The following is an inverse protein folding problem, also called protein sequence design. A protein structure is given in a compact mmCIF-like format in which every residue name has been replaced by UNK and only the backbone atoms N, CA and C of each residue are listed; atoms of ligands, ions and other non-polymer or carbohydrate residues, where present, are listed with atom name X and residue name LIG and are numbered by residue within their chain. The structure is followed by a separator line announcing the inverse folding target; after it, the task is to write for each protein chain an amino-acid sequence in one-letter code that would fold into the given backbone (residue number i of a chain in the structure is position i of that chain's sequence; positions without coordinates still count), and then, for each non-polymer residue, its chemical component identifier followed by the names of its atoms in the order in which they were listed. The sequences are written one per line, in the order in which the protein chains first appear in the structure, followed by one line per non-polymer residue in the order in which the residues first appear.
data_IF_920646257829
#
_entry.id   IF_920646257829
#
_cell.length_a   1.000
_cell.length_b   1.000
_cell.length_c   1.000
_cell.angle_alpha   90.00
_cell.angle_beta   90.00
_cell.angle_gamma   90.00
#
_symmetry.space_group_name_H-M   'P 1'
#
loop_
_entity.id
_entity.type
_entity.pdbx_description
1 polymer ?
#
# COMPACT_ATOMS: atom_id res chain seq x y z
N UNK A 1 14.11 11.10 27.96
CA UNK A 1 13.75 11.93 27.02
C UNK A 1 14.46 12.20 25.58
N UNK A 2 15.80 12.24 25.81
CA UNK A 2 16.43 12.18 24.06
C UNK A 2 16.68 10.70 23.30
N UNK A 3 16.36 9.94 24.07
CA UNK A 3 16.10 8.56 23.20
C UNK A 3 15.32 8.51 22.49
N UNK A 4 13.42 9.37 23.14
CA UNK A 4 12.27 8.95 22.24
C UNK A 4 12.85 9.69 21.26
N UNK A 5 12.90 11.03 21.45
CA UNK A 5 12.75 12.23 19.88
C UNK A 5 13.90 11.47 18.52
N UNK A 6 14.63 10.93 18.87
CA UNK A 6 15.80 10.04 17.58
C UNK A 6 14.95 8.36 17.35
N UNK A 7 13.98 8.39 18.14
CA UNK A 7 13.19 7.11 17.82
C UNK A 7 12.04 7.57 17.02
N UNK A 8 11.59 8.37 17.51
CA UNK A 8 9.94 9.40 16.69
C UNK A 8 10.94 9.99 15.25
N UNK A 9 12.16 10.90 15.24
CA UNK A 9 12.40 10.82 13.98
C UNK A 9 12.79 9.64 13.19
N UNK A 10 13.22 8.96 13.56
CA UNK A 10 13.90 7.67 12.18
C UNK A 10 12.60 6.81 12.02
N UNK A 11 11.78 7.00 13.06
CA UNK A 11 10.31 6.10 12.57
C UNK A 11 9.36 6.99 11.45
N UNK A 12 9.64 8.32 11.82
CA UNK A 12 9.06 9.28 10.90
C UNK A 12 9.68 9.16 9.34
N UNK A 13 11.08 9.21 9.55
CA UNK A 13 12.41 9.03 7.83
C UNK A 13 11.65 7.86 7.19
N UNK A 14 11.68 6.79 8.07
CA UNK A 14 11.55 5.17 7.58
C UNK A 14 9.93 5.43 6.83
N UNK A 15 8.80 6.34 7.98
CA UNK A 15 7.51 6.76 7.43
C UNK A 15 7.68 7.63 5.86
N UNK A 16 8.54 8.31 5.77
CA UNK A 16 8.10 9.03 4.62
C UNK A 16 9.07 7.81 3.17
N UNK A 17 9.68 7.38 3.38
CA UNK A 17 10.24 6.33 3.02
C UNK A 17 9.54 5.14 2.21
N UNK A 18 8.64 4.87 3.31
CA UNK A 18 7.59 4.23 3.20
C UNK A 18 6.44 4.58 2.07
N UNK A 19 6.00 5.91 2.38
CA UNK A 19 5.21 6.86 1.49
C UNK A 19 5.81 6.45 0.00
N UNK A 20 6.99 7.51 0.06
CA UNK A 20 8.13 7.57 -1.07
C UNK A 20 7.99 5.92 -2.25
N UNK A 21 8.61 5.49 -1.72
CA UNK A 21 8.27 3.86 -2.21
C UNK A 21 6.81 3.29 -3.06
N UNK A 22 5.86 3.69 -1.80
CA UNK A 22 4.43 3.03 -1.96
C UNK A 22 3.87 4.00 -2.85
N UNK A 23 4.42 5.29 -3.36
CA UNK A 23 3.88 6.32 -4.85
C UNK A 23 4.73 5.28 -5.81
N UNK A 24 6.20 5.15 -5.70
CA UNK A 24 6.84 4.64 -6.43
C UNK A 24 6.22 3.30 -7.39
N UNK A 25 5.95 2.66 -6.30
CA UNK A 25 5.26 1.61 -6.74
C UNK A 25 3.53 1.40 -7.41
N UNK A 26 2.81 2.62 -6.84
CA UNK A 26 1.76 2.73 -7.56
C UNK A 26 2.07 2.96 -9.03
N UNK A 27 2.84 3.85 -9.30
CA UNK A 27 3.33 4.35 -11.00
C UNK A 27 3.55 2.86 -11.94
N UNK A 28 4.19 1.91 -10.96
CA UNK A 28 4.16 0.59 -11.79
C UNK A 28 3.09 -0.17 -12.49
N UNK A 29 3.01 -0.39 -13.45
CA UNK A 29 1.75 -1.36 -14.22
C UNK A 29 1.79 -2.37 -13.41
N UNK A 30 0.87 -2.51 -12.86
CA UNK A 30 0.42 -4.00 -12.02
C UNK A 30 -0.16 -5.30 -12.92
N UNK A 31 1.14 -6.32 -12.72
CA UNK A 31 0.42 -7.88 -13.95
C UNK A 31 -0.70 -7.54 -13.69
N UNK A 32 -1.34 -8.15 -12.42
CA UNK A 32 -2.61 -8.42 -11.40
C UNK A 32 -2.85 -7.13 -10.23
N UNK A 33 -4.16 -6.95 -10.21
CA UNK A 33 -4.11 -6.26 -9.10
C UNK A 33 -3.96 -6.33 -7.69
N UNK A 34 -3.85 -7.37 -7.08
CA UNK A 34 -2.97 -8.09 -5.51
C UNK A 34 -1.58 -7.95 -6.01
N UNK A 35 -1.07 -7.97 -7.06
CA UNK A 35 0.39 -8.78 -7.33
C UNK A 35 0.88 -7.20 -6.83
N UNK A 36 1.68 -7.45 -5.86
CA UNK A 36 2.74 -5.91 -5.56
C UNK A 36 4.46 -6.49 -6.00
N UNK A 37 5.27 -5.62 -6.01
CA UNK A 37 6.99 -5.87 -5.69
C UNK A 37 7.11 -5.66 -4.40
N UNK A 38 6.47 -4.97 -3.40
CA UNK A 38 6.55 -4.91 -2.32
C UNK A 38 8.14 -3.95 -1.80
N UNK A 39 8.14 -2.81 -3.12
CA UNK A 39 9.09 -1.75 -2.57
C UNK A 39 9.09 -1.03 -0.98
N UNK A 40 7.64 -0.68 -0.55
CA UNK A 40 7.64 -0.39 0.66
C UNK A 40 7.62 -0.86 1.93
N UNK A 41 8.44 -2.62 1.40
CA UNK A 41 8.43 -3.71 2.52
C UNK A 41 10.03 -2.83 2.66
N UNK A 42 10.87 -2.45 1.92
CA UNK A 42 12.51 -2.47 2.01
C UNK A 42 12.42 -1.01 3.17
N UNK A 43 11.82 -0.27 3.44
CA UNK A 43 11.87 0.53 4.66
C UNK A 43 11.57 -0.24 5.82
N UNK A 44 11.12 -0.69 5.92
CA UNK A 44 10.17 -2.01 6.68
C UNK A 44 11.73 -2.69 7.39
N UNK A 45 11.99 -3.37 6.56
CA UNK A 45 13.22 -4.12 6.77
C UNK A 45 14.38 -3.81 7.31
N UNK A 46 14.85 -2.73 6.77
CA UNK A 46 15.72 -1.60 7.66
C UNK A 46 15.41 -1.58 8.77
N UNK A 47 14.40 -1.45 9.14
CA UNK A 47 14.05 -0.60 10.17
C UNK A 47 14.14 -1.47 11.54
N UNK A 48 14.15 -2.79 11.02
CA UNK A 48 13.52 -3.73 12.11
C UNK A 48 14.88 -3.85 13.16
N UNK A 49 16.54 -3.42 12.55
CA UNK A 49 17.51 -3.26 13.01
C UNK A 49 17.97 -2.05 14.29
N UNK A 50 16.81 -0.93 13.84
CA UNK A 50 17.15 0.16 14.31
C UNK A 50 15.62 0.74 15.24
N UNK A 51 14.75 0.26 14.71
CA UNK A 51 13.82 0.75 15.45
C UNK A 51 12.96 -0.47 16.86
N UNK A 52 13.06 -0.15 17.87
CA UNK A 52 12.40 -0.93 19.19
C UNK A 52 11.18 -1.40 18.71
N UNK A 53 10.14 -2.74 18.83
CA UNK A 53 8.85 -2.62 18.77
C UNK A 53 7.69 -1.94 18.80
N UNK A 54 7.81 -1.22 19.75
CA UNK A 54 6.52 -0.30 19.61
C UNK A 54 6.80 1.19 18.57
N UNK A 55 7.97 1.50 18.05
CA UNK A 55 8.05 2.03 17.30
C UNK A 55 7.73 1.67 15.79
N UNK A 56 8.47 0.06 15.91
CA UNK A 56 8.28 0.01 14.50
C UNK A 56 7.23 -0.63 14.85
N UNK A 57 6.11 -0.49 15.23
CA UNK A 57 4.37 -1.21 14.95
C UNK A 57 3.92 0.41 14.24
N UNK A 58 4.19 1.30 14.96
CA UNK A 58 3.76 2.85 14.49
C UNK A 58 4.28 2.79 12.74
N UNK A 59 5.46 2.91 12.69
CA UNK A 59 6.09 2.82 11.52
C UNK A 59 5.41 1.92 10.32
N UNK A 60 5.01 0.51 11.03
CA UNK A 60 4.05 -0.52 10.08
C UNK A 60 2.53 -0.18 9.73
N UNK A 61 1.99 0.45 10.91
CA UNK A 61 0.90 1.38 10.80
C UNK A 61 0.56 2.64 9.52
N UNK A 62 1.53 3.36 9.57
CA UNK A 62 1.99 4.60 8.81
C UNK A 62 1.82 3.73 7.03
N UNK A 63 3.07 2.61 7.07
CA UNK A 63 2.91 2.38 5.79
C UNK A 63 1.78 1.95 5.19
N UNK A 64 0.96 0.87 5.80
CA UNK A 64 -0.60 0.62 5.69
C UNK A 64 -1.76 1.76 5.51
N UNK A 65 -1.54 2.57 6.31
CA UNK A 65 -2.21 3.88 6.05
C UNK A 65 -2.07 4.71 4.63
N UNK A 66 -0.54 5.12 4.50
CA UNK A 66 0.38 5.52 3.32
C UNK A 66 -0.44 4.74 1.79
N UNK A 67 -0.55 3.11 1.93
CA UNK A 67 -0.46 2.55 0.61
C UNK A 67 -2.28 2.77 0.60
N UNK A 68 -2.89 3.05 1.62
CA UNK A 68 -4.34 2.97 1.38
C UNK A 68 -4.51 4.79 0.85
N UNK A 69 -4.07 5.31 1.44
CA UNK A 69 -4.19 6.94 0.47
C UNK A 69 -3.65 7.03 -0.66
N UNK A 70 -2.38 6.47 -1.07
CA UNK A 70 -2.30 6.64 -2.22
C UNK A 70 -2.77 5.58 -3.00
N UNK A 71 -3.27 4.62 -2.91
CA UNK A 71 -4.16 3.93 -3.20
C UNK A 71 -5.58 4.27 -4.07
N UNK A 72 -5.81 5.24 -2.69
CA UNK A 72 -7.49 5.38 -2.86
C UNK A 72 -8.39 4.57 -2.45
N UNK A 73 -7.52 4.03 -1.99
CA UNK A 73 -8.47 2.22 -1.26
C UNK A 73 -9.28 1.72 -0.04
N UNK A 74 -8.73 3.14 0.93
CA UNK A 74 -8.78 2.72 2.37
C UNK A 74 -10.22 2.32 2.73
N UNK A 75 -11.37 2.36 2.46
CA UNK A 75 -12.21 1.93 2.24
C UNK A 75 -12.89 0.55 1.90
N UNK A 76 -11.97 -0.32 1.23
CA UNK A 76 -12.13 -1.27 0.66
C UNK A 76 -11.73 -2.49 0.72
N UNK A 77 -12.04 -3.57 0.46
CA UNK A 77 -11.08 -5.12 0.78
C UNK A 77 -10.28 -5.07 0.42
N UNK A 78 -9.30 -4.35 -0.47
CA UNK A 78 -7.97 -4.46 -1.19
C UNK A 78 -7.15 -3.75 -0.12
N UNK A 79 -7.57 -2.48 0.93
CA UNK A 79 -7.04 -2.09 1.87
C UNK A 79 -6.51 -2.95 3.04
N UNK A 80 -7.77 -4.21 3.23
CA UNK A 80 -7.80 -4.94 4.15
C UNK A 80 -6.54 -6.01 3.84
N UNK A 81 -6.96 -6.54 2.58
CA UNK A 81 -5.82 -7.39 2.11
C UNK A 81 -4.39 -7.05 2.13
N UNK A 82 -3.80 -5.87 2.16
CA UNK A 82 -2.69 -4.90 1.93
C UNK A 82 -2.15 -5.05 3.20
N UNK A 83 -3.84 -4.63 4.29
CA UNK A 83 -3.20 -4.60 5.80
C UNK A 83 -2.65 -6.12 6.30
N UNK A 84 -3.49 -6.99 6.08
CA UNK A 84 -3.25 -8.36 6.91
C UNK A 84 -1.57 -8.65 6.31
N UNK A 85 -1.71 -8.77 4.89
CA UNK A 85 -0.38 -8.99 4.35
C UNK A 85 0.75 -8.46 4.60
N UNK A 86 0.67 -6.47 4.75
CA UNK A 86 1.65 -5.72 5.73
C UNK A 86 2.51 -6.44 6.97
N UNK A 87 1.03 -6.38 7.89
CA UNK A 87 0.91 -7.21 9.50
C UNK A 87 1.67 -8.68 9.37
N UNK A 88 1.81 -9.59 8.77
CA UNK A 88 1.74 -10.45 8.68
C UNK A 88 3.81 -10.80 8.20
N UNK A 89 3.43 -9.95 7.17
CA UNK A 89 5.32 -9.98 6.75
C UNK A 89 6.17 -8.88 7.48
N UNK A 90 5.98 -7.76 7.84
CA UNK A 90 6.52 -7.28 9.07
C UNK A 90 6.55 -7.77 10.66
N UNK A 91 5.64 -8.56 10.76
CA UNK A 91 6.17 -9.43 11.86
C UNK A 91 6.94 -10.61 11.91
N UNK A 92 6.52 -11.08 10.53
CA UNK A 92 7.53 -12.13 10.48
C UNK A 92 9.58 -11.56 10.28
N UNK A 93 8.95 -10.43 9.62
CA UNK A 93 10.59 -10.05 9.37
C UNK A 93 11.13 -9.45 10.65
N UNK A 94 10.21 -8.67 11.22
CA UNK A 94 10.91 -8.20 12.86
C UNK A 94 11.71 -9.11 13.58
N UNK A 95 10.72 -10.62 13.63
CA UNK A 95 11.00 -12.03 14.25
C UNK A 95 12.10 -12.83 13.95
N UNK A 96 12.29 -12.61 12.75
CA UNK A 96 13.96 -12.87 12.07
C UNK A 96 14.77 -11.92 12.26
N UNK A 97 14.72 -10.84 12.70
CA UNK A 97 15.49 -9.69 12.86
C UNK A 97 16.16 -9.43 14.21
N UNK A 98 15.34 -10.43 15.11
CA UNK A 98 15.33 -10.20 16.89
C UNK A 98 16.88 -11.00 17.14
N UNK A 99 17.78 -10.10 17.67
CA UNK A 99 19.21 -10.11 18.15
C UNK A 99 19.05 -11.62 18.82
N UNK A 100 20.11 -12.70 18.46
CA UNK A 100 20.32 -13.67 18.57
C UNK A 100 19.87 -14.86 16.79
N UNK A 101 19.43 -14.49 16.31
CA UNK A 101 18.80 -14.73 14.75
C UNK A 101 19.81 -14.34 13.78
N UNK A 102 20.84 -13.56 13.78
CA UNK A 102 21.72 -13.13 12.95
C UNK A 102 22.37 -13.89 11.47
N UNK A 103 22.02 -15.35 11.64
CA UNK A 103 22.01 -15.86 10.52
C UNK A 103 21.30 -15.78 9.16
N UNK A 104 20.27 -15.12 9.25
CA UNK A 104 19.49 -14.75 8.07
C UNK A 104 20.01 -13.71 7.68
N UNK A 105 20.35 -13.51 6.04
CA UNK A 105 20.55 -12.32 5.12
C UNK A 105 19.34 -11.08 5.11
N UNK A 106 18.88 -10.12 4.80
CA UNK A 106 17.66 -9.28 4.21
C UNK A 106 17.19 -10.31 3.58
N UNK A 107 18.54 -11.16 2.09
CA UNK A 107 17.52 -11.82 1.00
C UNK A 107 16.78 -12.83 1.67
N UNK A 108 17.10 -13.36 2.99
CA UNK A 108 16.05 -14.58 3.54
C UNK A 108 14.97 -13.69 3.91
N UNK A 109 15.21 -12.79 4.96
CA UNK A 109 14.43 -11.24 5.99
C UNK A 109 12.94 -11.28 4.81
N UNK A 110 13.33 -10.90 3.85
CA UNK A 110 12.36 -10.31 2.78
C UNK A 110 11.73 -11.69 1.95
N UNK A 111 12.24 -12.74 1.33
CA UNK A 111 11.84 -13.24 0.83
C UNK A 111 10.86 -14.46 1.79
N UNK A 112 11.07 -14.31 2.92
CA UNK A 112 10.42 -14.92 4.05
C UNK A 112 9.07 -14.22 4.74
N UNK A 113 8.98 -12.91 4.12
CA UNK A 113 8.41 -11.22 4.59
C UNK A 113 7.18 -11.26 3.67
N UNK A 114 7.95 -11.39 2.48
CA UNK A 114 7.01 -11.77 0.86
C UNK A 114 6.13 -13.44 0.47
N UNK A 115 6.86 -14.22 1.36
CA UNK A 115 5.65 -15.92 1.26
C UNK A 115 5.11 -15.19 2.68
N UNK A 116 5.26 -14.86 3.67
CA UNK A 116 3.73 -14.46 4.80
C UNK A 116 2.75 -13.34 4.20
N UNK A 117 3.25 -12.05 3.71
CA UNK A 117 2.34 -11.39 3.07
C UNK A 117 1.37 -12.02 1.89
N UNK A 118 1.80 -12.86 1.19
CA UNK A 118 1.43 -13.19 -0.10
C UNK A 118 0.39 -14.91 0.74
N UNK A 119 1.06 -15.31 1.17
CA UNK A 119 -0.17 -16.61 2.05
C UNK A 119 -1.13 -15.66 3.07
N UNK A 120 -1.03 -14.64 3.93
CA UNK A 120 -1.93 -14.19 4.46
C UNK A 120 -3.26 -13.14 3.41
N UNK A 121 -2.78 -12.90 1.63
CA UNK A 121 -3.59 -12.01 1.38
C UNK A 121 -4.25 -13.20 0.08
N UNK A 122 -3.74 -14.74 0.38
CA UNK A 122 -4.46 -15.56 -0.15
C UNK A 122 -5.77 -16.17 0.39
N UNK A 123 -5.44 -16.42 1.47
CA UNK A 123 -5.82 -16.70 3.03
C UNK A 123 -7.60 -15.60 2.74
N UNK A 124 -7.22 -14.27 3.14
CA UNK A 124 -8.26 -13.42 2.81
C UNK A 124 -8.70 -13.83 1.18
N UNK A 125 -8.07 -13.75 0.02
CA UNK A 125 -9.01 -14.34 -0.80
C UNK A 125 -9.82 -15.06 -1.30
N UNK A 126 -9.41 -16.58 -0.29
CA UNK A 126 -10.35 -17.25 -0.40
C UNK A 126 -11.56 -16.99 0.53
N UNK A 127 -11.37 -16.54 1.64
CA UNK A 127 -12.63 -16.28 2.17
C UNK A 127 -13.88 -15.39 2.19
N UNK A 128 -13.15 -14.41 1.32
CA UNK A 128 -14.06 -13.28 0.76
C UNK A 128 -14.24 -12.94 -0.25
N UNK A 129 -13.54 -13.66 -1.66
CA UNK A 129 -13.43 -13.01 -3.18
C UNK A 129 -13.61 -14.49 -3.47
N UNK A 130 -12.72 -15.15 -3.76
CA UNK A 130 -12.20 -16.24 -4.70
C UNK A 130 -12.67 -17.55 -4.82
N UNK A 131 -13.22 -17.86 -3.11
CA UNK A 131 -13.37 -18.90 -2.48
C UNK A 131 -12.97 -20.24 -2.56
N UNK A 132 -12.73 -21.62 -3.06
CA UNK A 132 -11.98 -22.77 -2.92
C UNK A 132 -10.51 -22.30 -4.45
N UNK A 133 -11.30 -21.89 -5.11
CA UNK A 133 -10.71 -21.91 -6.49
C UNK A 133 -9.61 -20.58 -6.10
N UNK A 134 -9.22 -20.04 -4.69
CA UNK A 134 -8.52 -19.19 -4.72
C UNK A 134 -6.35 -20.08 -4.98
N UNK A 135 -6.86 -21.21 -4.32
CA UNK A 135 -5.48 -21.99 -4.80
C UNK A 135 -5.03 -22.24 -5.71
N UNK A 136 -6.01 -22.42 -6.77
CA UNK A 136 -4.86 -22.71 -8.25
C UNK A 136 -3.99 -21.27 -8.38
N UNK A 137 -4.21 -20.36 -8.12
CA UNK A 137 -3.04 -19.34 -8.34
C UNK A 137 -2.30 -19.34 -7.13
N UNK A 138 -2.39 -19.92 -6.40
CA UNK A 138 -1.34 -19.71 -5.19
C UNK A 138 0.28 -19.93 -5.63
N UNK A 139 0.63 -20.86 -6.35
CA UNK A 139 1.71 -21.62 -6.41
C UNK A 139 2.21 -20.20 -7.54
N UNK A 140 1.89 -19.81 -8.87
CA UNK A 140 2.76 -19.04 -9.36
C UNK A 140 2.19 -17.27 -8.72
N UNK A 141 1.32 -17.27 -7.91
CA UNK A 141 1.49 -15.81 -7.03
C UNK A 141 2.39 -16.01 -5.85
N UNK A 142 2.93 -16.95 -5.31
CA UNK A 142 3.23 -17.31 -4.00
C UNK A 142 5.40 -17.20 -4.76
N UNK A 143 5.05 -18.04 -6.05
CA UNK A 143 6.57 -18.14 -7.04
C UNK A 143 7.07 -16.54 -7.31
N UNK A 144 6.04 -15.41 -7.70
CA UNK A 144 6.52 -14.22 -8.56
C UNK A 144 6.71 -13.51 -7.00
N UNK A 145 6.08 -13.92 -6.01
CA UNK A 145 6.51 -12.90 -4.73
C UNK A 145 8.09 -13.61 -4.18
N UNK A 146 8.38 -14.39 -4.21
CA UNK A 146 9.22 -15.02 -3.40
C UNK A 146 10.59 -14.78 -4.49
N UNK A 147 10.53 -14.45 -5.99
CA UNK A 147 11.09 -13.32 -6.82
C UNK A 147 11.39 -12.15 -6.65
N UNK A 148 10.30 -11.82 -5.94
CA UNK A 148 10.17 -10.02 -6.11
C UNK A 148 10.65 -9.71 -4.68
N UNK A 149 10.55 -10.32 -3.38
CA UNK A 149 11.43 -10.56 -2.51
C UNK A 149 12.84 -11.02 -1.85
N UNK A 150 13.17 -12.02 -3.08
CA UNK A 150 14.79 -12.46 -3.22
C UNK A 150 15.49 -11.13 -3.87
N UNK A 151 14.91 -10.66 -4.74
CA UNK A 151 15.72 -9.49 -5.61
C UNK A 151 15.58 -7.94 -4.55
N UNK A 152 14.34 -7.53 -4.15
CA UNK A 152 14.36 -6.67 -3.18
C UNK A 152 15.56 -7.17 -1.96
N UNK A 153 15.72 -8.10 -1.16
CA UNK A 153 16.10 -8.23 -0.44
C UNK A 153 17.35 -8.74 -0.80
N UNK A 154 18.26 -9.15 -1.66
CA UNK A 154 19.41 -8.43 -2.09
C UNK A 154 19.83 -7.29 -2.36
N UNK A 155 19.03 -6.55 -3.31
CA UNK A 155 18.94 -4.82 -2.61
C UNK A 155 19.61 -4.53 -1.66
N UNK A 156 18.70 -4.80 -0.60
CA UNK A 156 18.62 -4.78 0.83
C UNK A 156 20.07 -4.93 1.46
N UNK A 157 20.26 -6.16 0.99
CA UNK A 157 21.66 -6.44 1.27
C UNK A 157 23.01 -5.82 0.94
N UNK A 158 22.74 -5.49 -0.05
CA UNK A 158 23.99 -4.47 -0.68
C UNK A 158 23.91 -3.04 -0.16
N UNK A 159 22.69 -2.42 -0.21
CA UNK A 159 22.63 -0.99 0.53
C UNK A 159 22.61 -1.15 2.12
N UNK A 160 22.74 -2.03 2.93
CA UNK A 160 23.43 -1.88 3.78
C UNK A 160 24.50 -2.24 4.39
N UNK A 161 25.06 -2.77 3.59
CA UNK A 161 26.70 -2.96 3.26
C UNK A 161 27.57 -1.91 3.20
N UNK A 162 26.72 -0.51 2.44
CA UNK A 162 27.70 0.53 1.67
C UNK A 162 27.03 1.87 2.20
N UNK A 163 25.82 1.64 2.60
CA UNK A 163 25.11 3.06 2.89
C UNK A 163 25.91 3.60 4.66
N UNK A 164 26.08 4.70 4.36
CA UNK A 164 26.58 5.32 5.59
C UNK A 164 26.04 5.99 6.39
N UNK A 165 24.26 6.47 5.53
CA UNK A 165 23.46 7.26 6.69
C UNK A 165 22.65 5.38 7.68
N UNK A 166 22.66 4.72 6.71
CA UNK A 166 21.82 3.43 7.88
C UNK A 166 23.14 2.85 8.63
N UNK A 167 24.31 2.47 8.57
CA UNK A 167 25.42 2.75 9.34
C UNK A 167 24.94 3.63 10.65
N UNK A 168 25.12 4.96 10.55
CA UNK A 168 24.99 5.81 10.79
C UNK A 168 24.01 6.03 12.45
N UNK A 169 23.02 5.59 11.61
CA UNK A 169 21.42 5.36 11.95
C UNK A 169 21.59 3.51 13.47
N UNK A 170 22.44 2.89 12.70
CA UNK A 170 22.44 2.01 13.54
C UNK A 170 23.24 2.18 14.83
N UNK A 171 24.25 2.98 14.78
CA UNK A 171 25.54 3.17 15.55
C UNK A 171 24.84 4.41 16.58
N UNK A 172 23.99 4.74 15.92
CA UNK A 172 23.44 6.34 16.56
C UNK A 172 24.36 7.54 17.35
N UNK A 173 25.55 7.54 15.76
CA UNK A 173 26.29 8.80 15.29
C UNK A 173 25.89 9.16 14.39
N UNK A 174 24.62 8.76 13.34
CA UNK A 174 24.48 9.41 12.14
C UNK A 174 23.68 10.97 12.83
N UNK A 175 23.64 11.90 12.10
CA UNK A 175 23.17 13.27 12.06
C UNK A 175 22.33 12.93 10.95
N UNK A 176 20.80 13.61 11.06
CA UNK A 176 19.71 13.41 10.09
C UNK A 176 19.60 14.83 9.18
N UNK A 177 19.56 15.30 7.95
CA UNK A 177 19.14 16.62 7.68
C UNK A 177 18.18 17.62 8.43
N UNK A 178 18.67 18.35 8.87
CA UNK A 178 18.04 19.57 9.99
C UNK A 178 16.81 19.99 8.90
N UNK A 179 17.51 20.41 7.66
CA UNK A 179 16.32 21.13 6.89
C UNK A 179 15.00 20.12 6.63
N UNK A 180 14.96 19.06 6.28
CA UNK A 180 14.06 18.02 6.65
C UNK A 180 12.91 18.09 7.13
N UNK A 181 13.10 19.01 8.11
CA UNK A 181 12.44 18.65 9.32
C UNK A 181 11.34 20.13 9.52
N UNK A 182 11.94 20.86 8.37
CA UNK A 182 11.47 22.58 8.30
C UNK A 182 10.02 22.34 7.42
N UNK A 183 9.34 22.91 8.51
CA UNK A 183 7.94 22.97 7.64
C UNK A 183 7.34 23.69 6.68
N UNK A 184 8.33 24.09 6.42
CA UNK A 184 8.77 25.64 5.06
C UNK A 184 9.35 24.63 3.60
N UNK A 185 10.38 23.67 3.74
CA UNK A 185 11.09 23.05 2.80
C UNK A 185 10.25 21.96 1.62
N UNK A 186 8.98 21.71 2.48
CA UNK A 186 8.31 20.47 1.37
C UNK A 186 7.00 21.66 1.22
N UNK A 187 6.73 22.55 0.30
CA UNK A 187 6.07 23.40 -0.19
C UNK A 187 4.50 22.58 -0.01
N UNK A 188 3.48 23.19 0.83
CA UNK A 188 2.31 22.37 0.99
C UNK A 188 1.28 22.11 -0.22
N UNK A 189 1.99 20.96 -0.96
CA UNK A 189 0.92 20.41 -2.21
C UNK A 189 -0.44 19.66 -1.36
N UNK A 190 -1.18 20.38 -0.42
CA UNK A 190 -2.30 19.95 -0.71
C UNK A 190 -3.07 21.18 -1.28
N UNK A 191 -3.98 20.60 -2.68
CA UNK A 191 -4.83 21.81 -2.97
C UNK A 191 -5.03 23.06 -1.99
N UNK A 192 -4.39 24.04 -2.56
CA UNK A 192 -5.30 25.62 -1.53
C UNK A 192 -6.12 25.01 -1.74
N UNK A 193 -7.16 25.47 -0.15
CA UNK A 193 -8.35 25.67 0.06
C UNK A 193 -9.26 26.26 -0.76
N UNK A 194 -9.93 25.39 -1.70
CA UNK A 194 -11.10 26.15 -2.71
C UNK A 194 -12.45 26.29 -2.06
N UNK A 195 -13.12 27.17 -1.97
CA UNK A 195 -13.99 27.79 -1.47
C UNK A 195 -15.13 26.08 -1.27
N UNK A 196 -15.42 26.14 -0.13
CA UNK A 196 -16.23 24.67 -0.24
C UNK A 196 -17.45 24.60 -0.07
N UNK A 197 -18.01 24.20 -1.34
CA UNK A 197 -19.79 24.25 -1.12
C UNK A 197 -20.23 22.85 -0.23
N UNK A 198 -21.28 23.18 0.35
CA UNK A 198 -22.20 22.20 0.78
C UNK A 198 -21.77 20.78 0.90
N UNK A 199 -21.55 20.33 -0.69
CA UNK A 199 -21.26 18.72 -0.62
C UNK A 199 -19.79 18.72 -0.50
N UNK A 200 -19.13 19.27 -0.48
CA UNK A 200 -17.36 19.51 -0.15
C UNK A 200 -17.01 19.49 0.95
N UNK A 201 -18.44 19.43 2.47
CA UNK A 201 -17.60 18.97 3.33
C UNK A 201 -17.20 17.56 3.65
N UNK A 202 -16.29 17.49 4.28
CA UNK A 202 -15.62 16.31 4.74
C UNK A 202 -16.41 15.34 5.28
N UNK A 203 -16.80 15.68 6.24
CA UNK A 203 -17.86 15.22 6.89
C UNK A 203 -19.25 14.66 6.45
N UNK A 204 -19.96 15.43 5.25
CA UNK A 204 -21.29 14.89 4.59
C UNK A 204 -20.42 14.04 3.56
N UNK A 205 -19.65 13.74 2.90
CA UNK A 205 -18.35 12.79 2.24
C UNK A 205 -18.07 11.36 2.69
N UNK A 206 -17.85 11.88 3.69
CA UNK A 206 -17.60 10.53 4.86
C UNK A 206 -19.05 10.27 4.87
N UNK A 207 -19.88 10.15 5.60
CA UNK A 207 -21.43 10.00 6.26
C UNK A 207 -21.85 9.25 4.98
N UNK A 208 -22.38 9.98 3.52
CA UNK A 208 -22.95 9.32 2.04
C UNK A 208 -22.28 8.43 1.47
N UNK A 209 -20.68 8.30 1.82
CA UNK A 209 -19.80 7.43 1.72
C UNK A 209 -19.87 5.65 2.95
N UNK A 210 -20.32 6.54 3.57
CA UNK A 210 -20.56 4.68 4.37
C UNK A 210 -21.95 4.71 4.13
N UNK A 211 -22.94 5.44 3.70
CA UNK A 211 -24.55 4.84 3.52
C UNK A 211 -24.20 4.35 2.27
N UNK A 212 -23.70 4.51 1.09
CA UNK A 212 -23.36 3.70 0.12
C UNK A 212 -22.49 2.33 0.19
N UNK A 213 -21.44 2.61 1.35
CA UNK A 213 -20.86 0.80 1.48
C UNK A 213 -21.69 0.22 2.30
N UNK A 214 -22.38 0.75 3.27
CA UNK A 214 -24.20 0.37 3.70
C UNK A 214 -24.81 -0.79 2.76
N UNK A 215 -25.37 0.06 1.96
CA UNK A 215 -26.40 -0.40 0.74
C UNK A 215 -25.37 -1.36 0.23
N UNK A 216 -24.49 -1.32 -0.45
CA UNK A 216 -23.56 -2.12 -0.94
C UNK A 216 -23.01 -3.14 -0.65
N UNK A 217 -22.93 -3.28 0.48
CA UNK A 217 -22.70 -4.47 1.61
C UNK A 217 -23.87 -5.26 2.21
N UNK A 218 -24.80 -4.99 1.96
CA UNK A 218 -25.97 -5.55 2.47
C UNK A 218 -27.02 -5.62 1.72
N UNK A 219 -27.01 -5.48 0.17
CA UNK A 219 -27.98 -6.02 -0.69
C UNK A 219 -27.44 -6.92 -1.33
N UNK A 220 -28.61 -7.85 -1.26
CA UNK A 220 -28.24 -9.12 -2.42
C UNK A 220 -28.89 -8.80 -3.60
N UNK A 221 -29.42 -7.59 -4.05
CA UNK A 221 -29.87 -7.74 -5.17
C UNK A 221 -29.11 -6.69 -6.39
N UNK A 222 -27.91 -7.01 -6.91
CA UNK A 222 -26.92 -6.49 -7.96
C UNK A 222 -27.38 -5.54 -8.62
N UNK A 223 -28.83 -5.22 -9.22
CA UNK A 223 -29.44 -4.23 -10.05
C UNK A 223 -28.92 -2.78 -8.91
N UNK A 224 -29.15 -3.24 -7.25
CA UNK A 224 -29.20 -1.85 -6.51
C UNK A 224 -27.25 -1.61 -6.35
N UNK A 225 -26.56 -2.79 -6.33
CA UNK A 225 -25.57 -2.86 -6.19
C UNK A 225 -24.78 -1.65 -7.40
N UNK A 226 -25.48 -2.39 -8.85
CA UNK A 226 -25.21 -1.19 -9.68
C UNK A 226 -25.64 -0.17 -9.87
N UNK A 227 -26.57 0.24 -8.98
CA UNK A 227 -26.88 1.49 -8.82
C UNK A 227 -25.96 2.25 -7.99
N UNK A 228 -25.47 1.62 -6.95
CA UNK A 228 -24.89 2.30 -6.10
C UNK A 228 -23.70 2.18 -6.63
N UNK A 229 -22.60 1.36 -7.70
CA UNK A 229 -21.65 1.57 -8.03
C UNK A 229 -21.63 2.62 -9.01
N UNK A 230 -22.51 3.02 -9.66
CA UNK A 230 -22.82 4.17 -10.80
C UNK A 230 -22.78 5.56 -10.17
N UNK A 231 -23.96 5.54 -9.28
CA UNK A 231 -23.68 6.94 -8.85
C UNK A 231 -22.53 7.41 -7.86
N UNK A 232 -21.79 6.41 -7.28
CA UNK A 232 -20.38 6.41 -6.63
C UNK A 232 -19.26 6.96 -7.21
N UNK A 233 -19.36 6.42 -8.87
CA UNK A 233 -18.45 6.21 -10.32
C UNK A 233 -18.54 8.04 -10.87
N UNK A 234 -20.47 8.54 -11.24
CA UNK A 234 -20.97 10.04 -11.62
C UNK A 234 -20.22 10.26 -10.65
N UNK A 235 -20.20 10.85 -9.21
CA UNK A 235 -19.49 11.54 -8.36
C UNK A 235 -18.26 11.34 -8.48
N UNK A 236 -17.71 10.32 -8.36
CA UNK A 236 -15.85 10.58 -8.47
C UNK A 236 -15.62 10.99 -9.82
N UNK A 237 -16.31 11.06 -10.40
CA UNK A 237 -16.08 11.50 -12.19
C UNK A 237 -16.16 13.42 -11.82
N UNK A 238 -17.22 13.66 -11.39
CA UNK A 238 -18.04 15.19 -11.36
C UNK A 238 -16.79 15.97 -10.38
N UNK A 239 -16.15 15.28 -9.67
CA UNK A 239 -15.62 15.96 -8.16
C UNK A 239 -13.93 15.85 -9.03
N UNK A 240 -13.73 15.38 -10.40
CA UNK A 240 -12.24 15.37 -10.94
C UNK A 240 -11.80 14.21 -10.70
N UNK A 241 -12.29 13.00 -10.06
CA UNK A 241 -11.44 11.68 -10.06
C UNK A 241 -11.63 11.12 -11.22
N UNK A 242 -10.06 10.37 -11.68
CA UNK A 242 -9.98 9.11 -12.85
C UNK A 242 -9.97 7.88 -12.38
N UNK A 243 -11.25 7.25 -13.50
CA UNK A 243 -11.33 5.48 -13.73
C UNK A 243 -10.11 5.18 -14.36
N UNK A 244 -9.73 4.11 -13.52
CA UNK A 244 -8.56 3.72 -14.38
C UNK A 244 -9.47 2.33 -15.10
N UNK A 245 -9.91 2.21 -16.12
CA UNK A 245 -10.69 1.45 -16.85
C UNK A 245 -10.06 -0.20 -16.95
N UNK A 246 -8.89 -0.06 -17.52
CA UNK A 246 -7.85 -1.27 -17.56
C UNK A 246 -7.80 -1.73 -16.48
N UNK A 247 -6.99 -1.87 -15.17
CA UNK A 247 -7.25 -2.07 -14.08
C UNK A 247 -8.57 -2.35 -13.40
N UNK A 248 -9.78 -1.80 -13.47
CA UNK A 248 -11.38 -2.68 -13.06
C UNK A 248 -11.57 -3.11 -13.91
N UNK A 249 -11.64 -3.64 -15.40
CA UNK A 249 -11.72 -4.32 -16.14
C UNK A 249 -10.98 -5.88 -15.77
N UNK A 250 -9.78 -5.73 -15.74
CA UNK A 250 -9.19 -6.82 -15.04
C UNK A 250 -9.58 -7.26 -13.76
N UNK A 251 -10.31 -6.78 -13.00
CA UNK A 251 -10.58 -7.06 -11.50
C UNK A 251 -11.89 -7.43 -11.66
N UNK A 252 -12.26 -7.09 -12.75
CA UNK A 252 -13.85 -7.73 -12.74
C UNK A 252 -13.76 -8.81 -13.42
N UNK A 253 -13.30 -9.21 -14.58
CA UNK A 253 -12.78 -10.17 -15.15
C UNK A 253 -12.29 -11.69 -14.60
N UNK A 254 -11.23 -10.96 -13.59
CA UNK A 254 -10.89 -11.54 -12.63
C UNK A 254 -11.69 -12.19 -12.04
N UNK A 255 -12.32 -11.92 -11.29
CA UNK A 255 -13.33 -11.89 -10.29
C UNK A 255 -14.14 -12.84 -10.38
N UNK A 256 -15.34 -12.59 -11.86
CA UNK A 256 -16.20 -13.63 -13.22
C UNK A 256 -15.15 -14.84 -13.20
N UNK A 257 -14.09 -14.40 -13.99
CA UNK A 257 -13.51 -15.89 -14.07
C UNK A 257 -13.33 -16.63 -13.02
N UNK A 258 -12.76 -16.42 -11.77
CA UNK A 258 -12.63 -17.70 -10.63
C UNK A 258 -13.82 -17.96 -10.30
N UNK A 259 -15.04 -17.29 -10.13
CA UNK A 259 -16.26 -17.76 -9.23
C UNK A 259 -16.60 -18.55 -10.71
N UNK A 260 -16.35 -18.37 -12.18
CA UNK A 260 -16.96 -19.65 -12.43
C UNK A 260 -16.00 -20.69 -12.59
N UNK A 261 -14.92 -21.09 -12.18
CA UNK A 261 -14.84 -22.52 -11.55
C UNK A 261 -15.35 -23.13 -10.85
N UNK A 262 -16.33 -22.35 -10.02
CA UNK A 262 -17.16 -23.19 -8.71
C UNK A 262 -18.35 -22.74 -9.55
N UNK A 263 -18.66 -24.24 -10.23
CA UNK A 263 -19.94 -23.99 -10.69
C UNK A 263 -21.29 -24.56 -10.00
N UNK A 264 -22.46 -23.55 -9.90
CA UNK A 264 -23.51 -24.62 -8.66
C UNK A 264 -24.57 -23.65 -9.28
N UNK A 265 -25.95 -24.00 -9.58
CA UNK A 265 -27.04 -23.37 -10.02
C UNK A 265 -26.90 -24.48 -12.09
N UNK A 266 -28.06 -23.86 -12.42
CA UNK A 266 -28.38 -24.09 -13.80
C UNK A 266 -27.05 -23.93 -14.37
N UNK A 267 -26.29 -25.06 -15.55
CA UNK A 267 -25.98 -24.48 -16.62
C UNK A 267 -26.18 -23.87 -17.50
N UNK A 268 -25.55 -22.87 -18.07
CA UNK A 268 -26.03 -21.66 -18.84
C UNK A 268 -25.08 -22.03 -20.92
N UNK A 269 -23.82 -22.90 -20.04
CA UNK A 269 -22.92 -22.76 -21.25
C UNK A 269 -21.85 -23.72 -21.01
N UNK A 270 -21.29 -24.48 -21.88
CA UNK A 270 -20.27 -25.66 -21.28
C UNK A 270 -19.13 -25.42 -22.64
N UNK A 271 -18.13 -24.21 -22.45
CA UNK A 271 -17.06 -24.62 -23.61
C UNK A 271 -15.92 -25.13 -23.41
N UNK A 272 -15.27 -25.80 -23.69
CA UNK A 272 -14.07 -26.54 -23.32
C UNK A 272 -14.23 -27.67 -22.12
N UNK A 273 -15.35 -28.19 -21.69
CA UNK A 273 -15.90 -28.49 -20.69
C UNK A 273 -15.88 -28.17 -19.27
N UNK A 274 -16.00 -26.79 -19.55
CA UNK A 274 -16.13 -25.93 -18.17
C UNK A 274 -17.35 -25.51 -18.11
N UNK A 275 -18.42 -26.00 -17.27
CA UNK A 275 -20.15 -25.54 -17.37
C UNK A 275 -20.00 -24.17 -16.41
N UNK A 276 -19.70 -23.35 -17.17
CA UNK A 276 -20.82 -21.76 -16.94
C UNK A 276 -22.21 -22.10 -16.58
N UNK A 277 -22.55 -21.94 -14.89
CA UNK A 277 -23.72 -21.53 -14.46
C UNK A 277 -24.06 -20.30 -14.27
N UNK A 278 -25.41 -20.05 -13.85
CA UNK A 278 -26.13 -18.83 -13.86
C UNK A 278 -25.57 -18.60 -12.30
N UNK A 279 -25.48 -19.47 -11.14
CA UNK A 279 -25.41 -19.46 -10.47
C UNK A 279 -23.54 -19.08 -9.99
N UNK A 280 -22.66 -19.26 -11.01
CA UNK A 280 -21.50 -18.60 -10.53
C UNK A 280 -21.34 -17.65 -10.90
N UNK A 281 -22.52 -17.13 -12.43
CA UNK A 281 -21.81 -15.94 -13.15
C UNK A 281 -22.60 -14.94 -12.47
N UNK A 282 -23.66 -14.81 -11.47
CA UNK A 282 -24.17 -13.88 -11.19
C UNK A 282 -23.83 -13.70 -9.41
N UNK A 283 -23.18 -14.71 -8.96
CA UNK A 283 -22.16 -14.51 -7.96
C UNK A 283 -20.90 -14.01 -8.09
N UNK A 284 -20.37 -13.98 -9.24
CA UNK A 284 -19.00 -13.69 -9.75
C UNK A 284 -19.48 -11.94 -10.34
N UNK A 285 -20.41 -11.37 -10.62
CA UNK A 285 -20.58 -10.15 -10.91
C UNK A 285 -21.01 -9.44 -9.41
N UNK A 286 -21.42 -10.13 -8.39
CA UNK A 286 -22.37 -9.09 -7.10
C UNK A 286 -20.77 -9.39 -6.50
N UNK A 287 -19.81 -9.81 -6.55
CA UNK A 287 -18.42 -9.84 -5.89
C UNK A 287 -17.92 -9.00 -6.66
N UNK A 288 -17.68 -8.81 -8.19
CA UNK A 288 -16.91 -7.78 -8.57
C UNK A 288 -17.66 -6.51 -8.60
N UNK A 289 -19.22 -6.26 -8.73
CA UNK A 289 -19.97 -4.83 -8.21
C UNK A 289 -19.14 -4.29 -6.71
N UNK A 290 -19.41 -5.17 -6.02
CA UNK A 290 -19.23 -4.69 -4.44
C UNK A 290 -17.78 -4.56 -4.45
N UNK A 291 -16.44 -4.97 -5.11
CA UNK A 291 -15.10 -4.38 -4.98
C UNK A 291 -15.24 -3.33 -5.61
N UNK A 292 -15.36 -3.07 -6.52
CA UNK A 292 -15.58 -2.20 -7.86
C UNK A 292 -15.86 -1.13 -6.74
N UNK A 293 -17.52 -1.27 -6.59
CA UNK A 293 -18.01 0.28 -5.15
C UNK A 293 -17.75 0.66 -4.90
N UNK A 294 -16.74 -0.37 -3.62
CA UNK A 294 -15.78 0.16 -2.44
C UNK A 294 -15.04 0.87 -2.88
N UNK A 295 -14.41 0.45 -4.14
CA UNK A 295 -13.02 1.45 -4.34
C UNK A 295 -13.55 2.60 -4.93
N UNK A 296 -14.45 2.99 -5.78
CA UNK A 296 -14.80 4.29 -6.33
C UNK A 296 -15.66 4.85 -5.18
N UNK A 297 -16.50 3.99 -3.99
CA UNK A 297 -16.31 5.28 -2.64
C UNK A 297 -15.33 5.63 -1.85
N UNK A 298 -14.53 4.57 -1.58
CA UNK A 298 -13.14 4.76 -1.14
C UNK A 298 -12.32 6.23 -1.31
N UNK A 299 -12.24 6.25 -3.13
CA UNK A 299 -11.44 7.25 -3.79
C UNK A 299 -12.25 8.60 -4.11
N UNK A 300 -13.52 8.62 -3.50
CA UNK A 300 -14.75 9.98 -3.81
C UNK A 300 -14.32 10.17 -2.13
N UNK A 301 -14.56 9.05 -0.89
CA UNK A 301 -13.90 9.72 0.12
C UNK A 301 -13.18 10.57 0.34
N UNK A 302 -12.09 10.25 0.06
CA UNK A 302 -10.71 10.20 -0.11
C UNK A 302 -9.79 11.65 -0.62
N UNK A 303 -10.99 12.35 -1.47
CA UNK A 303 -10.74 13.75 -2.50
C UNK A 303 -10.95 14.62 -1.27
N UNK A 304 -11.30 14.43 -0.05
CA UNK A 304 -11.28 15.81 1.06
C UNK A 304 -10.18 15.50 1.76
N UNK A 305 -9.12 16.76 2.39
CA UNK A 305 -8.09 16.16 2.93
C UNK A 305 -8.83 16.16 4.61
N UNK A 306 -7.59 15.26 5.01
CA UNK A 306 -8.06 14.79 6.24
C UNK A 306 -6.85 15.28 6.89
N UNK A 307 -7.19 16.31 8.03
CA UNK A 307 -6.06 16.40 9.04
C UNK A 307 -6.27 15.84 10.93
N UNK A 308 -5.43 14.97 11.20
CA UNK A 308 -5.80 14.67 12.09
C UNK A 308 -4.89 15.45 13.21
N UNK A 309 -5.14 15.84 14.38
CA UNK A 309 -5.26 16.52 15.41
C UNK A 309 -4.14 15.58 16.18
N UNK A 310 -3.52 16.45 17.33
CA UNK A 310 -2.59 15.66 18.37
C UNK A 310 -1.32 14.97 17.67
N UNK A 311 -0.66 13.83 18.96
CA UNK A 311 0.92 13.38 18.32
C UNK A 311 0.63 12.73 17.18
N UNK A 312 -0.55 11.55 16.66
CA UNK A 312 -0.58 11.07 15.25
C UNK A 312 0.17 12.57 14.05
N UNK A 313 -1.25 12.89 13.98
CA UNK A 313 -0.76 14.66 13.29
C UNK A 313 0.05 14.86 13.20
N UNK A 314 1.38 14.93 14.32
CA UNK A 314 2.75 15.54 14.44
C UNK A 314 3.94 14.70 13.65
N UNK A 315 3.50 13.19 14.10
CA UNK A 315 4.08 12.56 13.03
C UNK A 315 3.91 12.43 11.71
N UNK A 316 2.72 12.19 11.38
CA UNK A 316 2.13 12.91 9.92
C UNK A 316 2.59 13.78 9.38
N UNK A 317 2.81 15.34 9.70
CA UNK A 317 3.07 16.08 9.24
C UNK A 317 4.94 16.16 8.92
N UNK A 318 5.53 15.47 9.96
CA UNK A 318 7.23 15.32 9.59
C UNK A 318 7.32 14.56 8.68
N UNK A 319 6.40 13.17 8.07
CA UNK A 319 6.51 12.42 7.31
C UNK A 319 5.80 12.92 5.99
N UNK A 320 5.44 13.87 6.11
CA UNK A 320 5.61 14.67 4.82
C UNK A 320 6.10 15.73 4.94
N UNK A 321 6.73 16.37 5.38
CA UNK A 321 7.51 17.41 5.33
C UNK A 321 8.36 16.39 5.21
N UNK A 322 9.30 15.48 5.17
CA UNK A 322 10.37 14.45 4.96
C UNK A 322 10.20 14.16 3.25
N UNK A 323 8.70 13.84 2.85
CA UNK A 323 8.94 13.41 1.88
C UNK A 323 9.14 14.68 0.88
N UNK A 324 8.31 15.82 1.64
CA UNK A 324 8.75 16.70 0.42
C UNK A 324 9.94 17.22 -0.02
N UNK A 325 10.70 17.09 1.09
CA UNK A 325 12.69 16.97 1.20
C UNK A 325 12.60 16.07 -0.16
N UNK A 326 12.62 14.28 -0.32
CA UNK A 326 13.09 13.46 -0.90
C UNK A 326 12.56 13.70 -2.43
N UNK A 327 11.12 14.47 -2.32
CA UNK A 327 10.70 14.65 -3.30
C UNK A 327 11.26 15.63 -4.52
N UNK A 328 12.05 16.96 -3.86
CA UNK A 328 12.63 18.15 -4.18
C UNK A 328 13.74 17.27 -4.85
N UNK A 329 14.59 16.24 -4.01
CA UNK A 329 16.43 16.16 -4.55
C UNK A 329 16.08 14.71 -5.29
N UNK A 330 14.65 14.44 -5.52
CA UNK A 330 14.86 13.30 -6.77
C UNK A 330 15.98 13.14 -8.09
N UNK A 331 16.13 14.35 -8.61
CA UNK A 331 16.82 14.78 -9.80
C UNK A 331 17.98 14.36 -9.83
N UNK A 332 18.55 14.50 -7.79
CA UNK A 332 20.63 13.84 -7.77
C UNK A 332 20.65 13.13 -8.09
N UNK A 333 19.08 11.77 -8.24
CA UNK A 333 19.57 10.39 -8.01
C UNK A 333 20.79 10.51 -9.67
N UNK A 334 21.33 9.54 -9.55
CA UNK A 334 22.11 9.00 -10.54
C UNK A 334 21.96 7.23 -10.46
N UNK A 335 21.21 6.17 -12.05
CA UNK A 335 20.91 5.34 -12.04
C UNK A 335 22.29 4.40 -12.36
N UNK A 336 23.08 5.30 -12.41
CA UNK A 336 24.56 4.29 -12.52
C UNK A 336 25.55 3.61 -10.97
N UNK A 337 25.01 4.76 -10.03
CA UNK A 337 25.45 5.12 -8.73
C UNK A 337 24.19 4.76 -7.48
N UNK A 338 23.19 3.75 -7.58
CA UNK A 338 22.04 4.12 -7.32
C UNK A 338 22.52 4.55 -5.27
N UNK A 339 23.07 3.37 -4.97
CA UNK A 339 22.96 3.17 -3.58
C UNK A 339 23.97 4.43 -3.35
N UNK A 340 24.95 4.84 -3.77
CA UNK A 340 25.84 6.17 -3.22
C UNK A 340 24.85 7.39 -3.12
N UNK A 341 24.06 7.29 -4.39
CA UNK A 341 22.58 8.76 -4.63
C UNK A 341 22.25 8.62 -3.56
N UNK A 342 21.36 7.84 -3.67
CA UNK A 342 20.23 7.21 -2.43
C UNK A 342 20.56 8.03 -0.86
N UNK A 343 22.49 7.22 -0.42
CA UNK A 343 22.95 7.63 0.63
C UNK A 343 23.20 9.63 0.86
N UNK A 344 23.66 9.92 -0.28
CA UNK A 344 24.36 11.20 -0.56
C UNK A 344 22.39 12.27 -0.09
N UNK A 345 21.37 11.68 -0.87
CA UNK A 345 20.44 12.62 -0.57
C UNK A 345 20.22 12.32 1.17
N UNK A 346 20.21 11.43 1.78
CA UNK A 346 19.47 11.19 2.98
C UNK A 346 20.52 11.58 3.97
N UNK A 347 21.74 11.76 3.79
CA UNK A 347 22.58 12.21 4.60
C UNK A 347 22.49 13.93 4.47
N UNK A 348 22.30 14.43 3.55
CA UNK A 348 22.24 15.84 2.77
C UNK A 348 23.03 16.57 2.12
N UNK A 349 24.00 15.96 1.53
CA UNK A 349 25.42 16.71 0.89
C UNK A 349 24.75 16.72 -0.43
N UNK A 350 25.55 18.64 -0.11
CA UNK A 350 25.14 19.13 -1.00
C UNK A 350 25.56 19.28 -2.22
N UNK A 351 26.59 17.83 -1.75
CA UNK A 351 27.54 17.70 -3.51
C UNK A 351 26.84 17.58 -4.93
N UNK A 352 26.98 18.07 -6.09
CA UNK A 352 26.39 18.10 -6.87
C UNK A 352 26.97 16.39 -7.48
N UNK A 353 26.75 15.09 -8.33
CA UNK A 353 27.12 14.38 -8.99
C UNK A 353 28.14 15.34 -10.27
N UNK A 354 29.74 15.01 -10.25
CA UNK A 354 30.24 15.57 -10.98
C UNK A 354 30.32 14.36 -12.43
#
# INVERSE_FOLDING_TARGET
MIRSSRTEIATAWFGALCFFLSAVEYLIPKPLPFLRLGLANLPIMLATEILPLPAFAVLVLVKILAQGLIGGTLFSYIFLFSAAGTLSSALLMYLLALPGKRRISYAGISVAGAFASNAAQLGMARWYIFGPSAWYIAPPFLAVGAVSGLLLGLFANRFASRSQWLEGLRSGTGSLPKDAFDPDSGAQTGPAARKQGFFNAPAFRAAAGFAFLGVLLFSDNPAIQGAVVAAAAVLLICDGGKISSVPALVMTAGIIGFNLLTPFGKVLYQPFGLPITEGALLSGIQKALTVEGMLFISRWMMKSGFRLPGKPGELIARVLSILGYLTARKSRFDPKEPIASIDRIMLGDETEPR
#
